data_IF_449685773406
#
_entry.id   IF_449685773406
#
_cell.length_a   1.000
_cell.length_b   1.000
_cell.length_c   1.000
_cell.angle_alpha   90.00
_cell.angle_beta   90.00
_cell.angle_gamma   90.00
#
_symmetry.space_group_name_H-M   'P 1'
#
loop_
_entity.id
_entity.type
_entity.pdbx_description
1 polymer ?
#
# COMPACT_ATOMS: atom_id res chain seq x y z
N UNK A 1 -19.33 -3.80 13.04
CA UNK A 1 -19.97 -5.05 11.77
C UNK A 1 -19.24 -6.51 12.13
N UNK A 2 -18.19 -6.69 12.58
CA UNK A 2 -17.60 -8.29 13.16
C UNK A 2 -18.71 -9.02 14.70
N UNK A 3 -19.47 -8.65 15.32
CA UNK A 3 -20.33 -8.84 16.41
C UNK A 3 -21.43 -9.16 15.84
N UNK A 4 -22.02 -8.66 14.43
CA UNK A 4 -23.10 -8.88 14.10
C UNK A 4 -23.15 -10.39 13.36
N UNK A 5 -22.02 -10.60 12.86
CA UNK A 5 -21.37 -11.68 11.61
C UNK A 5 -21.21 -12.89 12.43
N UNK A 6 -20.85 -12.58 14.08
CA UNK A 6 -20.46 -13.72 14.44
C UNK A 6 -21.76 -14.26 15.44
N UNK A 7 -22.55 -13.36 15.68
CA UNK A 7 -24.17 -14.04 16.02
C UNK A 7 -24.73 -14.23 15.23
N UNK A 8 -24.83 -14.07 13.91
CA UNK A 8 -25.42 -14.79 12.49
C UNK A 8 -25.12 -16.22 12.12
N UNK A 9 -23.83 -16.89 13.04
CA UNK A 9 -22.68 -18.18 12.59
C UNK A 9 -23.82 -18.61 13.45
N UNK A 10 -23.29 -18.31 14.95
CA UNK A 10 -23.53 -18.95 16.14
C UNK A 10 -25.25 -19.27 16.03
N UNK A 11 -25.85 -18.45 15.51
CA UNK A 11 -27.47 -18.54 15.33
C UNK A 11 -27.44 -19.84 15.05
N UNK A 12 -26.97 -19.90 13.25
CA UNK A 12 -26.97 -20.89 12.62
C UNK A 12 -26.73 -22.42 13.35
N UNK A 13 -24.95 -22.05 13.86
CA UNK A 13 -25.11 -23.46 14.56
C UNK A 13 -25.45 -24.11 15.12
N UNK A 14 -26.30 -23.52 16.14
CA UNK A 14 -27.34 -23.83 17.12
C UNK A 14 -28.69 -24.22 16.93
N UNK A 15 -28.57 -23.59 15.40
CA UNK A 15 -30.18 -24.16 14.94
C UNK A 15 -29.89 -25.40 14.11
N UNK A 16 -28.70 -26.29 13.54
CA UNK A 16 -28.13 -26.98 12.92
C UNK A 16 -27.69 -28.17 14.37
N UNK A 17 -27.61 -27.87 15.18
CA UNK A 17 -27.14 -28.88 16.56
C UNK A 17 -28.65 -29.12 17.04
N UNK A 18 -29.50 -28.46 16.92
CA UNK A 18 -30.88 -28.33 17.48
C UNK A 18 -32.01 -29.62 16.50
N UNK A 19 -31.58 -29.25 14.36
CA UNK A 19 -32.50 -30.13 14.23
C UNK A 19 -31.77 -31.57 13.85
N UNK A 20 -30.43 -31.90 14.63
CA UNK A 20 -29.64 -33.07 14.35
C UNK A 20 -30.20 -33.82 15.95
N UNK A 21 -30.34 -33.02 16.60
CA UNK A 21 -30.87 -33.80 18.47
C UNK A 21 -32.09 -34.05 18.23
N UNK A 22 -32.80 -33.56 17.37
CA UNK A 22 -34.48 -34.04 17.27
C UNK A 22 -34.73 -34.88 16.50
N UNK A 23 -34.12 -35.08 15.15
CA UNK A 23 -33.76 -36.46 14.44
C UNK A 23 -33.64 -37.58 14.62
N UNK A 24 -32.55 -37.85 15.83
CA UNK A 24 -32.10 -39.03 15.96
C UNK A 24 -32.93 -39.25 16.94
N UNK A 25 -33.87 -38.45 17.81
CA UNK A 25 -35.27 -39.00 18.94
C UNK A 25 -36.16 -39.68 18.05
N UNK A 26 -36.53 -39.62 16.34
CA UNK A 26 -37.85 -40.16 15.73
C UNK A 26 -37.26 -41.52 15.27
N UNK A 27 -35.88 -41.92 15.35
CA UNK A 27 -35.63 -42.76 14.38
C UNK A 27 -35.44 -44.59 15.81
N UNK A 28 -35.10 -43.60 17.05
CA UNK A 28 -34.91 -44.92 17.76
C UNK A 28 -36.17 -45.48 18.57
N UNK A 29 -37.48 -45.12 18.34
CA UNK A 29 -39.25 -45.59 18.58
C UNK A 29 -39.41 -46.98 18.11
N UNK A 30 -38.91 -47.57 16.71
CA UNK A 30 -39.52 -48.55 16.07
C UNK A 30 -38.83 -50.04 16.26
N UNK A 31 -38.11 -50.15 17.31
CA UNK A 31 -37.23 -51.40 17.43
C UNK A 31 -37.63 -52.04 19.13
N UNK A 32 -38.71 -52.18 19.81
CA UNK A 32 -39.37 -53.30 20.55
C UNK A 32 -40.99 -52.91 20.58
N UNK A 33 -41.71 -54.15 19.68
CA UNK A 33 -42.74 -54.62 20.22
C UNK A 33 -43.33 -55.55 19.33
N UNK A 34 -42.44 -56.95 19.15
CA UNK A 34 -43.18 -58.62 18.63
C UNK A 34 -43.38 -59.02 19.83
N UNK A 35 -43.97 -59.40 20.60
CA UNK A 35 -44.39 -60.45 21.53
C UNK A 35 -45.94 -60.62 22.05
N UNK A 36 -46.50 -61.63 22.03
CA UNK A 36 -47.91 -61.53 23.21
C UNK A 36 -49.05 -61.09 22.24
N UNK A 37 -50.09 -61.89 22.54
CA UNK A 37 -50.48 -63.27 22.15
C UNK A 37 -51.84 -63.69 21.62
N UNK A 38 -51.67 -65.15 20.84
CA UNK A 38 -53.01 -65.87 20.53
C UNK A 38 -53.31 -66.65 22.05
N UNK A 39 -55.16 -66.45 21.94
CA UNK A 39 -55.96 -67.66 21.38
C UNK A 39 -57.24 -67.93 22.38
N UNK A 40 -58.27 -68.62 21.80
CA UNK A 40 -59.30 -69.16 22.19
C UNK A 40 -60.39 -68.02 22.59
N UNK A 41 -61.67 -68.68 22.01
CA UNK A 41 -62.53 -69.69 21.31
C UNK A 41 -63.73 -69.46 21.12
N UNK A 42 -64.45 -70.08 19.92
CA UNK A 42 -65.80 -70.56 19.75
C UNK A 42 -66.89 -69.85 20.27
N UNK A 43 -68.12 -69.94 19.16
CA UNK A 43 -68.37 -71.11 18.48
C UNK A 43 -70.11 -70.79 17.88
N UNK A 44 -70.09 -71.01 16.43
CA UNK A 44 -71.26 -72.15 15.92
C UNK A 44 -73.21 -70.97 15.97
N UNK A 45 -74.32 -70.97 14.91
CA UNK A 45 -74.02 -71.77 13.45
C UNK A 45 -75.15 -70.97 12.67
N UNK A 46 -75.34 -71.02 11.40
CA UNK A 46 -76.29 -71.26 10.13
C UNK A 46 -78.06 -71.10 10.92
N UNK A 47 -78.56 -70.05 9.99
CA UNK A 47 -79.41 -70.64 9.01
C UNK A 47 -80.62 -69.47 8.57
N UNK A 48 -80.98 -69.39 6.77
CA UNK A 48 -82.30 -69.27 6.61
C UNK A 48 -82.53 -68.16 6.14
N UNK A 49 -83.16 -67.63 5.01
CA UNK A 49 -83.35 -66.16 4.78
C UNK A 49 -85.13 -65.85 4.53
N UNK A 50 -85.48 -64.38 4.83
CA UNK A 50 -86.33 -63.88 3.83
C UNK A 50 -86.47 -62.70 4.35
N UNK A 51 -86.84 -61.93 2.95
CA UNK A 51 -87.99 -60.83 2.55
C UNK A 51 -87.72 -59.01 3.45
N UNK A 52 -87.72 -57.89 2.49
CA UNK A 52 -88.67 -57.08 1.93
C UNK A 52 -88.43 -55.97 3.19
N UNK A 53 -87.97 -54.95 2.43
CA UNK A 53 -88.79 -53.33 2.77
C UNK A 53 -88.37 -52.84 4.19
N UNK A 54 -87.91 -51.88 4.58
CA UNK A 54 -87.96 -50.46 5.09
C UNK A 54 -87.00 -49.58 4.54
N UNK A 55 -86.83 -48.96 4.39
CA UNK A 55 -86.00 -47.29 4.36
C UNK A 55 -85.88 -46.96 5.81
N UNK A 56 -85.36 -46.60 6.61
CA UNK A 56 -85.09 -45.64 7.46
C UNK A 56 -83.39 -45.79 7.81
N UNK A 57 -82.78 -44.65 7.86
CA UNK A 57 -81.58 -44.37 7.81
C UNK A 57 -80.53 -44.88 9.26
N UNK A 58 -78.96 -44.56 8.87
CA UNK A 58 -77.94 -44.73 9.62
C UNK A 58 -76.69 -44.42 8.92
N UNK A 59 -76.26 -43.80 9.03
CA UNK A 59 -74.82 -43.39 8.32
C UNK A 59 -73.51 -44.18 8.91
N UNK A 60 -73.01 -44.98 8.05
CA UNK A 60 -71.76 -46.24 8.32
C UNK A 60 -70.42 -44.88 8.31
N UNK A 61 -70.03 -45.15 9.72
CA UNK A 61 -68.51 -44.44 10.18
C UNK A 61 -66.96 -44.52 9.12
N UNK A 62 -67.11 -44.18 8.11
CA UNK A 62 -66.07 -44.26 7.02
C UNK A 62 -64.65 -43.19 8.23
N UNK A 63 -63.65 -44.50 8.74
CA UNK A 63 -62.35 -43.95 9.44
C UNK A 63 -61.58 -43.02 7.86
N UNK A 64 -62.10 -42.16 8.11
CA UNK A 64 -60.69 -41.14 7.30
C UNK A 64 -59.44 -41.31 8.12
N UNK A 65 -58.55 -41.62 7.46
CA UNK A 65 -56.78 -41.63 7.96
C UNK A 65 -56.93 -40.09 8.33
N UNK A 66 -56.43 -39.61 9.04
CA UNK A 66 -55.77 -37.92 9.71
C UNK A 66 -54.71 -37.58 8.67
N UNK A 67 -54.66 -37.19 7.13
CA UNK A 67 -53.45 -37.22 6.65
C UNK A 67 -53.80 -35.79 6.33
N UNK A 68 -54.33 -34.98 7.33
CA UNK A 68 -54.61 -33.32 6.78
C UNK A 68 -53.59 -32.38 7.31
N UNK A 69 -52.38 -33.17 8.28
CA UNK A 69 -51.61 -31.98 8.84
C UNK A 69 -49.88 -32.11 8.54
N UNK A 70 -49.89 -33.17 7.54
CA UNK A 70 -48.64 -33.68 6.47
C UNK A 70 -48.46 -32.57 5.52
N UNK A 71 -49.34 -32.31 4.95
CA UNK A 71 -49.35 -31.32 3.87
C UNK A 71 -48.53 -30.04 3.81
N UNK A 72 -49.53 -29.61 5.35
CA UNK A 72 -49.07 -28.07 5.92
C UNK A 72 -47.57 -27.97 6.29
N UNK A 73 -47.40 -29.19 7.02
CA UNK A 73 -46.09 -29.13 7.48
C UNK A 73 -44.75 -29.38 6.40
N UNK A 74 -45.41 -29.79 5.22
CA UNK A 74 -44.07 -29.99 4.24
C UNK A 74 -44.30 -28.72 3.59
N UNK A 75 -44.94 -27.91 3.30
CA UNK A 75 -45.20 -26.65 2.52
C UNK A 75 -44.58 -25.62 3.21
N UNK A 76 -44.79 -25.63 5.05
CA UNK A 76 -43.73 -24.98 5.80
C UNK A 76 -42.52 -25.10 5.53
N UNK A 77 -41.58 -26.48 5.74
CA UNK A 77 -40.46 -26.99 5.58
C UNK A 77 -40.53 -26.19 4.57
N UNK A 78 -40.52 -26.75 3.27
CA UNK A 78 -40.40 -26.07 1.72
C UNK A 78 -40.53 -24.79 1.75
N UNK A 79 -41.05 -23.87 1.74
CA UNK A 79 -41.41 -22.41 2.43
C UNK A 79 -39.82 -21.85 3.15
N UNK A 80 -39.27 -23.18 4.19
CA UNK A 80 -38.38 -22.60 5.02
C UNK A 80 -37.54 -22.75 3.81
N UNK A 81 -36.77 -23.72 3.38
CA UNK A 81 -35.68 -23.75 2.76
C UNK A 81 -35.91 -22.73 1.60
N UNK A 82 -36.70 -22.68 1.11
CA UNK A 82 -36.76 -21.57 -0.56
C UNK A 82 -36.32 -20.34 0.44
N UNK A 83 -36.68 -20.05 1.37
CA UNK A 83 -36.76 -18.65 1.90
C UNK A 83 -34.91 -18.47 2.60
N UNK A 84 -34.36 -20.06 3.41
CA UNK A 84 -32.95 -19.95 3.76
C UNK A 84 -32.29 -19.59 2.25
N UNK A 85 -32.62 -19.85 1.32
CA UNK A 85 -31.43 -20.22 -0.30
C UNK A 85 -31.82 -18.76 -0.65
N UNK A 86 -33.16 -18.47 -0.98
CA UNK A 86 -33.12 -16.45 -1.44
C UNK A 86 -32.19 -15.52 -0.53
N UNK A 87 -32.33 -15.94 1.03
CA UNK A 87 -31.45 -15.23 1.60
C UNK A 87 -30.15 -15.42 1.89
N UNK A 88 -29.62 -16.54 1.38
CA UNK A 88 -28.42 -16.52 1.41
C UNK A 88 -27.26 -16.31 -0.37
N UNK A 89 -28.62 -16.62 -1.34
CA UNK A 89 -28.17 -16.05 -2.37
C UNK A 89 -28.32 -14.31 -2.11
N UNK A 90 -29.17 -13.75 -1.67
CA UNK A 90 -29.24 -12.39 -1.63
C UNK A 90 -27.99 -11.94 -0.56
N UNK A 91 -27.02 -12.74 0.52
CA UNK A 91 -26.12 -12.12 0.96
C UNK A 91 -24.84 -12.09 0.39
N UNK A 92 -24.80 -13.18 -0.81
CA UNK A 92 -23.86 -13.88 -1.23
C UNK A 92 -23.63 -12.53 -2.42
N UNK A 93 -24.64 -11.91 -3.52
CA UNK A 93 -24.62 -11.29 -4.19
C UNK A 93 -24.33 -9.60 -3.37
N UNK A 94 -25.04 -9.72 -2.39
CA UNK A 94 -24.11 -8.36 -1.95
C UNK A 94 -22.63 -8.10 -1.20
N UNK A 95 -22.08 -8.84 -0.99
CA UNK A 95 -20.70 -9.27 -1.03
C UNK A 95 -20.18 -9.39 -2.61
N UNK A 96 -20.25 -10.09 -3.03
CA UNK A 96 -19.59 -9.65 -4.39
C UNK A 96 -19.99 -8.74 -4.97
N UNK A 97 -20.67 -7.41 -5.28
CA UNK A 97 -20.88 -6.46 -5.66
C UNK A 97 -20.24 -5.36 -4.82
N UNK A 98 -20.02 -5.67 -3.29
CA UNK A 98 -19.00 -5.11 -3.14
C UNK A 98 -17.52 -4.78 -2.94
N UNK A 99 -17.14 -6.43 -3.53
CA UNK A 99 -15.72 -6.53 -3.56
C UNK A 99 -15.43 -6.10 -4.56
N UNK A 100 -16.26 -6.25 -6.09
CA UNK A 100 -15.88 -5.43 -7.26
C UNK A 100 -15.99 -4.14 -7.20
N UNK A 101 -16.69 -3.30 -6.28
CA UNK A 101 -16.82 -1.99 -6.28
C UNK A 101 -15.28 -1.37 -5.66
N UNK A 102 -14.37 -1.95 -4.70
CA UNK A 102 -13.28 -1.74 -4.68
C UNK A 102 -12.56 -1.96 -4.93
N UNK A 103 -11.98 -3.37 -6.03
CA UNK A 103 -11.55 -3.54 -7.25
C UNK A 103 -11.52 -2.44 -7.64
N UNK A 104 -12.59 -1.98 -8.35
CA UNK A 104 -12.68 -1.21 -9.47
C UNK A 104 -11.53 0.08 -8.42
N UNK A 105 -12.17 0.69 -7.76
CA UNK A 105 -11.86 2.10 -7.15
C UNK A 105 -10.20 1.76 -7.12
N UNK A 106 -9.42 0.45 -6.53
CA UNK A 106 -8.30 0.40 -6.96
C UNK A 106 -7.66 0.53 -8.10
N UNK A 107 -8.43 0.25 -9.02
CA UNK A 107 -7.60 0.41 -10.92
C UNK A 107 -7.50 1.94 -10.74
N UNK A 108 -8.78 2.65 -10.41
CA UNK A 108 -8.90 3.70 -10.89
C UNK A 108 -8.34 4.93 -9.86
N UNK A 109 -7.67 4.11 -8.76
CA UNK A 109 -7.10 5.09 -7.98
C UNK A 109 -5.30 5.13 -8.41
N UNK A 110 -5.25 4.02 -8.96
CA UNK A 110 -3.67 4.16 -10.09
C UNK A 110 -4.02 4.76 -11.10
N UNK A 111 -4.80 4.58 -11.92
CA UNK A 111 -5.26 5.45 -13.00
C UNK A 111 -5.09 6.82 -13.02
N UNK A 112 -5.70 7.24 -11.74
CA UNK A 112 -5.11 8.67 -11.51
C UNK A 112 -4.17 9.21 -11.12
N UNK A 113 -3.49 7.80 -10.24
CA UNK A 113 -1.78 8.22 -9.91
C UNK A 113 -1.18 8.42 -11.00
N UNK A 114 -1.24 7.42 -11.99
CA UNK A 114 -0.65 7.41 -13.21
C UNK A 114 -0.62 8.96 -14.18
N UNK A 115 -2.05 9.55 -14.31
CA UNK A 115 -2.31 9.78 -14.87
C UNK A 115 -1.80 11.59 -14.09
N UNK A 116 -1.51 11.50 -13.16
CA UNK A 116 -1.00 12.92 -12.69
C UNK A 116 0.83 12.93 -12.87
N UNK A 117 0.87 12.02 -12.83
CA UNK A 117 2.24 11.21 -12.87
C UNK A 117 2.82 11.87 -14.21
N UNK A 118 2.16 11.53 -15.52
CA UNK A 118 2.39 11.52 -16.83
C UNK A 118 2.18 13.46 -16.84
N UNK A 119 1.42 14.03 -16.25
CA UNK A 119 0.76 15.29 -16.51
C UNK A 119 2.28 15.82 -16.06
N UNK A 120 2.74 15.71 -14.97
CA UNK A 120 4.23 16.11 -14.42
C UNK A 120 5.18 16.40 -15.27
N UNK A 121 5.17 15.30 -16.18
CA UNK A 121 6.47 15.30 -16.89
C UNK A 121 6.29 15.59 -18.41
N UNK A 122 5.40 16.26 -18.15
CA UNK A 122 4.93 17.15 -19.71
C UNK A 122 6.08 18.46 -19.50
N UNK A 123 6.52 18.82 -20.54
CA UNK A 123 7.29 20.14 -20.59
C UNK A 123 6.75 21.16 -20.35
N UNK A 124 5.54 22.05 -20.36
CA UNK A 124 4.89 22.85 -19.74
C UNK A 124 5.04 23.08 -18.43
N UNK A 125 4.77 21.61 -17.76
CA UNK A 125 4.63 21.36 -16.49
C UNK A 125 5.68 22.44 -15.32
N UNK A 126 5.25 22.96 -14.68
CA UNK A 126 6.01 24.09 -13.73
C UNK A 126 5.71 23.13 -12.03
N UNK A 127 6.42 23.27 -11.25
CA UNK A 127 6.16 23.16 -9.67
C UNK A 127 5.84 23.78 -9.25
N UNK A 128 4.32 23.60 -8.38
CA UNK A 128 3.30 24.13 -8.12
C UNK A 128 2.17 24.56 -8.69
N UNK A 129 2.42 24.23 -10.25
CA UNK A 129 1.01 24.52 -11.02
C UNK A 129 -0.12 24.19 -10.53
N UNK A 130 -0.78 24.72 -11.08
CA UNK A 130 -2.64 23.96 -10.53
C UNK A 130 -3.08 22.83 -11.43
N UNK A 131 -2.18 22.61 -12.45
CA UNK A 131 -2.22 21.39 -13.97
C UNK A 131 -1.98 20.15 -12.48
N UNK A 132 -0.77 20.08 -12.03
CA UNK A 132 -0.67 19.14 -10.98
C UNK A 132 -1.77 18.76 -10.22
N UNK A 133 -2.94 19.35 -10.06
CA UNK A 133 -3.86 18.86 -8.94
C UNK A 133 -5.24 19.02 -10.06
N UNK A 134 -5.42 17.23 -10.25
CA UNK A 134 -7.36 17.22 -10.93
C UNK A 134 -7.96 16.46 -10.20
N UNK A 135 -9.38 16.69 -10.92
CA UNK A 135 -10.48 15.93 -10.21
C UNK A 135 -11.20 15.21 -11.32
N UNK A 136 -11.17 13.95 -11.72
CA UNK A 136 -12.47 13.54 -12.41
C UNK A 136 -13.62 12.90 -11.59
N UNK A 137 -14.97 13.20 -12.73
CA UNK A 137 -16.29 13.06 -11.77
C UNK A 137 -16.81 13.20 -10.58
N UNK A 138 -17.06 11.31 -10.29
CA UNK A 138 -17.67 11.75 -8.70
C UNK A 138 -16.37 10.87 -8.35
N UNK A 139 -15.91 11.69 -7.04
CA UNK A 139 -14.43 11.44 -6.31
C UNK A 139 -13.49 10.78 -6.39
N UNK A 140 -12.74 11.01 -7.77
CA UNK A 140 -11.81 10.61 -8.44
C UNK A 140 -10.30 11.63 -8.80
N UNK A 141 -9.67 11.68 -7.78
CA UNK A 141 -8.57 12.98 -7.77
C UNK A 141 -7.07 12.48 -7.96
N UNK A 142 -6.09 13.20 -8.80
CA UNK A 142 -4.79 13.45 -8.42
C UNK A 142 -4.30 14.41 -8.02
N UNK A 143 -3.65 14.03 -7.24
CA UNK A 143 -2.41 15.33 -6.47
C UNK A 143 -0.94 15.16 -6.79
N UNK A 144 -0.18 15.89 -8.14
CA UNK A 144 1.49 15.45 -8.10
C UNK A 144 2.08 16.60 -7.62
N UNK A 145 3.50 15.71 -7.27
CA UNK A 145 4.47 17.15 -6.73
C UNK A 145 5.90 16.99 -7.92
N UNK A 146 5.78 17.79 -8.20
CA UNK A 146 7.17 17.86 -8.99
C UNK A 146 8.47 18.22 -8.09
N UNK A 147 9.83 17.68 -7.90
CA UNK A 147 10.77 18.02 -6.98
C UNK A 147 12.06 17.82 -8.25
N UNK A 148 13.49 18.88 -7.77
CA UNK A 148 14.38 18.33 -8.37
C UNK A 148 15.18 17.28 -7.40
N UNK A 149 15.57 15.95 -8.37
CA UNK A 149 16.07 15.11 -8.04
C UNK A 149 17.83 15.42 -7.50
N UNK A 150 18.27 16.42 -8.17
CA UNK A 150 19.23 17.09 -7.62
C UNK A 150 19.60 17.83 -6.67
N UNK A 151 18.47 18.13 -6.09
CA UNK A 151 18.52 18.61 -4.80
C UNK A 151 19.09 17.95 -2.91
N UNK A 152 19.04 16.25 -3.67
CA UNK A 152 19.70 14.83 -3.26
C UNK A 152 21.20 14.64 -3.29
N UNK A 153 21.39 14.53 -2.18
CA UNK A 153 22.88 13.68 -2.20
C UNK A 153 23.15 12.27 -2.69
N UNK A 154 23.56 12.59 -3.87
CA UNK A 154 24.25 11.86 -4.75
C UNK A 154 25.24 11.05 -4.49
N UNK A 155 24.69 9.56 -4.02
CA UNK A 155 25.76 8.54 -3.07
C UNK A 155 26.51 8.62 -4.08
N UNK A 156 26.33 8.09 -5.47
CA UNK A 156 27.07 7.47 -6.55
C UNK A 156 28.65 8.81 -6.93
N UNK A 157 28.18 9.70 -7.18
CA UNK A 157 28.77 11.39 -7.12
C UNK A 157 29.84 11.77 -6.00
N UNK A 158 29.74 11.47 -4.60
CA UNK A 158 30.40 11.38 -3.17
C UNK A 158 31.28 10.65 -3.42
N UNK A 159 31.18 9.36 -4.00
CA UNK A 159 32.32 8.24 -3.46
C UNK A 159 32.94 8.28 -4.82
N UNK A 160 32.54 8.33 -5.69
CA UNK A 160 33.39 8.45 -7.42
C UNK A 160 34.78 9.05 -6.97
N UNK A 161 36.24 8.07 -7.31
CA UNK A 161 36.84 9.35 -7.26
C UNK A 161 37.85 9.03 -6.06
N UNK A 162 37.02 8.43 -5.04
CA UNK A 162 37.46 8.84 -3.73
C UNK A 162 37.79 10.28 -3.30
N UNK A 163 37.09 11.20 -3.78
CA UNK A 163 37.62 12.58 -3.74
C UNK A 163 37.05 13.05 -1.96
N UNK A 164 37.98 13.52 -1.45
CA UNK A 164 38.32 13.42 0.07
C UNK A 164 37.09 14.27 0.42
N UNK A 165 37.26 15.75 -0.09
CA UNK A 165 36.07 16.55 -0.06
C UNK A 165 34.56 16.74 -0.33
N UNK A 166 34.53 15.33 -0.85
CA UNK A 166 33.15 14.40 -1.46
C UNK A 166 32.73 13.88 -0.35
N UNK A 167 33.77 13.13 0.31
CA UNK A 167 33.04 11.97 1.68
C UNK A 167 33.22 13.31 2.86
N UNK A 168 34.01 14.02 2.85
CA UNK A 168 33.53 15.43 4.02
C UNK A 168 31.97 15.41 3.72
N UNK A 169 31.70 15.71 2.45
CA UNK A 169 29.94 15.92 2.84
C UNK A 169 29.02 14.86 3.11
N UNK A 170 29.38 13.52 2.79
CA UNK A 170 28.94 12.41 2.86
C UNK A 170 28.53 12.63 4.63
N UNK A 171 29.88 12.51 5.00
CA UNK A 171 30.21 12.44 6.35
C UNK A 171 29.54 13.55 7.57
N UNK A 172 29.76 14.80 7.01
CA UNK A 172 28.50 15.84 7.90
C UNK A 172 27.35 15.73 7.61
N UNK A 173 26.74 15.20 6.96
CA UNK A 173 25.20 14.99 6.39
C UNK A 173 25.56 13.61 7.18
N UNK A 174 26.00 12.85 8.12
CA UNK A 174 25.61 11.57 8.39
C UNK A 174 25.50 12.15 9.90
N UNK A 175 26.45 12.78 10.27
CA UNK A 175 26.19 13.90 11.46
C UNK A 175 25.58 14.39 11.84
N UNK A 176 24.57 15.41 10.75
CA UNK A 176 23.52 16.08 10.96
C UNK A 176 22.65 14.89 11.29
N UNK A 177 22.09 14.11 10.80
CA UNK A 177 21.34 13.09 11.07
C UNK A 177 22.09 11.91 12.38
N UNK A 178 22.72 13.02 13.44
CA UNK A 178 23.04 12.36 14.56
C UNK A 178 23.51 10.67 14.59
N UNK A 179 24.61 10.56 13.78
CA UNK A 179 25.28 9.11 14.03
C UNK A 179 26.77 9.77 14.09
N UNK A 180 27.32 8.69 14.99
CA UNK A 180 28.73 9.36 16.22
C UNK A 180 29.31 9.01 14.82
N UNK A 181 31.11 9.46 15.73
CA UNK A 181 31.62 9.78 14.51
C UNK A 181 32.42 8.55 14.56
N UNK A 182 32.62 7.59 15.40
CA UNK A 182 32.83 6.05 15.25
C UNK A 182 32.47 5.36 13.82
N UNK A 183 31.04 5.35 13.74
CA UNK A 183 29.85 4.45 13.36
C UNK A 183 29.81 5.29 11.76
N UNK A 184 29.81 6.36 11.83
CA UNK A 184 29.96 7.13 10.89
C UNK A 184 31.10 7.11 9.90
N UNK A 185 32.31 6.91 10.51
CA UNK A 185 33.43 6.57 9.86
C UNK A 185 33.76 4.60 8.95
N UNK A 186 32.99 3.53 10.17
CA UNK A 186 32.26 2.59 9.93
C UNK A 186 31.71 2.63 8.68
N UNK A 187 30.54 3.23 8.38
CA UNK A 187 29.79 3.54 7.69
C UNK A 187 30.15 3.94 6.18
N UNK A 188 30.63 5.10 6.07
CA UNK A 188 31.65 5.03 4.69
C UNK A 188 32.90 4.40 4.13
N UNK A 189 33.69 3.50 5.26
CA UNK A 189 35.01 2.70 5.32
C UNK A 189 33.52 1.91 3.97
N UNK A 190 32.91 1.32 5.00
CA UNK A 190 32.18 -0.26 4.26
C UNK A 190 31.15 0.20 3.11
N UNK A 191 30.60 1.25 2.64
CA UNK A 191 30.27 1.99 1.51
C UNK A 191 31.48 2.35 0.39
N UNK A 192 33.03 2.55 0.74
CA UNK A 192 34.00 2.67 -0.04
C UNK A 192 34.29 1.41 -0.69
N UNK A 193 34.36 0.44 0.36
CA UNK A 193 34.32 -1.31 -0.27
C UNK A 193 32.96 -1.90 -0.70
N UNK A 194 32.15 -1.14 -0.68
CA UNK A 194 31.40 -1.31 -1.60
C UNK A 194 31.50 -1.32 -2.87
N UNK A 195 31.55 -0.50 -3.38
CA UNK A 195 32.01 0.02 -4.77
C UNK A 195 33.23 0.28 -5.54
N UNK A 196 34.37 0.56 -5.03
CA UNK A 196 35.54 -0.16 -5.20
C UNK A 196 35.89 -1.39 -5.87
N UNK A 197 36.45 -1.79 -6.75
CA UNK A 197 37.25 -2.53 -7.66
C UNK A 197 37.62 -3.76 -7.05
N UNK A 198 38.45 -3.56 -5.53
CA UNK A 198 39.94 -3.75 -5.18
C UNK A 198 38.75 -4.84 -4.28
N UNK A 199 39.81 -5.74 -3.33
CA UNK A 199 39.31 -6.89 -2.23
C UNK A 199 40.04 -6.31 -1.03
N UNK A 200 40.20 -5.04 -0.93
CA UNK A 200 41.61 -4.39 0.12
C UNK A 200 40.70 -3.93 1.61
N UNK A 201 40.59 -4.43 2.24
CA UNK A 201 39.27 -4.20 3.47
C UNK A 201 39.98 -2.78 4.15
N UNK A 202 39.18 -1.22 3.95
CA UNK A 202 39.53 -0.43 4.64
C UNK A 202 39.62 -0.61 6.57
N UNK A 203 40.41 0.46 6.91
CA UNK A 203 40.23 -0.04 8.96
C UNK A 203 39.08 -0.54 9.62
N UNK A 204 37.53 0.70 8.89
CA UNK A 204 36.49 -0.08 9.66
C UNK A 204 36.06 -0.99 8.50
N UNK A 205 36.26 -1.10 7.53
CA UNK A 205 35.72 -1.63 5.78
C UNK A 205 35.19 -2.93 6.22
N UNK A 206 34.46 -3.55 4.85
CA UNK A 206 34.14 -4.81 4.81
C UNK A 206 34.38 -5.23 3.27
N UNK A 207 34.92 -6.08 3.18
CA UNK A 207 34.94 -6.82 1.53
C UNK A 207 34.23 -8.33 1.40
N UNK A 208 34.42 -8.86 0.65
CA UNK A 208 33.45 -10.51 0.52
C UNK A 208 34.08 -11.45 1.78
N UNK A 209 33.46 -12.06 2.27
CA UNK A 209 33.24 -13.07 3.10
C UNK A 209 32.03 -13.36 3.58
N UNK A 210 31.60 -14.23 4.37
CA UNK A 210 30.86 -15.46 4.87
C UNK A 210 29.08 -14.61 4.59
N UNK A 211 28.84 -15.07 3.99
CA UNK A 211 27.36 -14.32 3.62
C UNK A 211 27.08 -13.13 2.92
N UNK A 212 28.58 -12.03 2.74
CA UNK A 212 28.58 -11.29 2.18
C UNK A 212 29.47 -10.67 1.09
N UNK A 213 28.90 -10.07 0.31
CA UNK A 213 29.41 -10.12 -1.22
C UNK A 213 29.41 -8.33 -1.66
N UNK A 214 30.00 -7.66 -1.60
CA UNK A 214 30.06 -6.18 -2.23
C UNK A 214 29.82 -6.21 -3.67
N UNK A 215 29.26 -5.42 -4.18
CA UNK A 215 29.25 -5.29 -5.53
C UNK A 215 30.02 -4.86 -6.61
N UNK A 216 30.97 -4.54 -6.05
CA UNK A 216 32.79 -4.10 -6.56
C UNK A 216 32.43 -3.24 -7.54
N UNK A 217 30.74 -1.78 -7.62
CA UNK A 217 30.53 -1.70 -8.53
C UNK A 217 29.72 0.33 -7.73
N UNK A 218 29.73 0.99 -8.55
CA UNK A 218 28.52 1.99 -8.43
C UNK A 218 27.53 1.65 -7.89
N UNK A 219 26.40 2.27 -7.15
CA UNK A 219 25.01 1.46 -6.60
C UNK A 219 24.42 1.54 -7.43
N UNK A 220 24.08 1.11 -8.05
CA UNK A 220 22.52 0.64 -9.41
C UNK A 220 21.11 1.05 -8.95
N UNK A 221 21.00 0.72 -7.88
CA UNK A 221 19.64 1.03 -6.27
C UNK A 221 19.81 1.65 -5.52
N UNK A 222 19.41 2.85 -4.98
CA UNK A 222 19.32 3.10 -3.44
C UNK A 222 19.15 2.13 -2.68
N UNK A 223 18.36 1.21 -2.63
CA UNK A 223 17.98 -0.15 -2.00
C UNK A 223 19.43 -0.95 -1.93
N UNK A 224 20.35 -0.58 -2.59
CA UNK A 224 21.29 -1.65 -2.84
C UNK A 224 22.13 -1.37 -1.24
N UNK A 225 21.84 0.08 -0.92
CA UNK A 225 22.82 0.31 0.39
C UNK A 225 22.35 -0.01 1.54
N UNK A 226 20.94 -0.83 1.43
CA UNK A 226 20.71 -1.33 2.81
C UNK A 226 21.41 -2.64 2.99
N UNK A 227 22.03 -3.23 2.35
CA UNK A 227 23.36 -4.28 1.75
C UNK A 227 24.38 -4.22 2.25
N UNK A 228 24.45 -2.81 2.39
CA UNK A 228 26.01 -2.36 2.65
C UNK A 228 26.05 -2.13 4.40
N UNK A 229 27.19 -3.07 4.74
CA UNK A 229 27.30 -2.71 6.40
C UNK A 229 27.30 -1.79 7.27
N UNK A 230 26.99 -1.43 8.00
CA UNK A 230 26.74 -0.17 8.84
C UNK A 230 25.74 0.71 8.78
N UNK A 231 24.79 0.26 7.32
CA UNK A 231 23.87 1.21 6.82
C UNK A 231 22.61 0.36 7.34
N UNK A 232 22.36 -0.81 8.03
CA UNK A 232 20.91 -1.23 8.58
C UNK A 232 20.36 -0.30 9.29
N UNK A 233 21.10 0.42 10.27
CA UNK A 233 20.12 0.83 11.27
C UNK A 233 19.25 2.56 10.71
N UNK A 234 20.37 2.95 9.58
CA UNK A 234 20.19 4.22 9.22
C UNK A 234 19.11 3.76 8.06
N UNK A 235 18.94 2.66 6.85
CA UNK A 235 18.01 2.43 6.32
C UNK A 235 16.48 1.81 6.64
N UNK A 236 16.89 1.93 7.60
CA UNK A 236 15.63 1.09 8.85
C UNK A 236 14.45 2.49 9.38
N UNK A 237 15.22 3.51 9.66
CA UNK A 237 13.97 4.74 9.47
C UNK A 237 13.15 4.96 8.82
N UNK A 238 12.55 5.59 9.23
CA UNK A 238 11.16 5.90 8.00
C UNK A 238 11.66 6.91 7.40
N UNK A 239 11.61 7.21 6.36
CA UNK A 239 12.43 8.05 5.48
C UNK A 239 13.64 8.53 5.07
N UNK A 240 14.49 7.58 5.48
CA UNK A 240 16.01 7.12 4.90
C UNK A 240 15.89 7.64 3.53
N UNK A 241 15.59 7.38 2.31
CA UNK A 241 15.89 8.08 1.18
C UNK A 241 15.27 9.29 0.60
N UNK A 242 15.03 10.04 1.57
CA UNK A 242 14.20 11.30 1.54
C UNK A 242 15.01 12.16 0.44
N UNK A 243 16.14 12.26 1.48
CA UNK A 243 17.87 12.95 0.79
C UNK A 243 18.71 12.40 0.16
N UNK A 244 18.44 11.51 -0.24
CA UNK A 244 19.87 10.70 -0.90
C UNK A 244 19.30 10.26 -2.41
N UNK A 245 20.01 9.79 -2.92
CA UNK A 245 19.89 9.66 -4.93
C UNK A 245 21.36 8.57 -5.57
N UNK A 246 20.88 8.05 -6.37
CA UNK A 246 21.79 7.78 -7.09
C UNK A 246 21.46 8.00 -8.58
N UNK A 247 20.24 8.71 -8.88
CA UNK A 247 19.88 9.12 -10.19
C UNK A 247 20.19 10.47 -10.63
N UNK A 248 20.77 11.24 -9.97
CA UNK A 248 21.20 12.61 -10.44
C UNK A 248 22.62 12.95 -10.76
N UNK A 249 22.46 14.09 -11.43
CA UNK A 249 24.27 14.38 -11.95
C UNK A 249 24.81 14.43 -11.35
N UNK A 250 25.14 14.72 -9.94
CA UNK A 250 26.55 14.82 -8.96
C UNK A 250 26.06 16.18 -8.28
N UNK A 251 26.46 16.94 -8.98
CA UNK A 251 26.87 18.22 -7.38
C UNK A 251 25.37 18.61 -7.06
N UNK A 252 25.22 19.07 -5.89
CA UNK A 252 24.19 19.53 -5.08
C UNK A 252 22.67 20.11 -5.69
N UNK A 253 22.37 20.14 -6.54
CA UNK A 253 21.00 21.50 -6.71
C UNK A 253 20.32 22.18 -6.00
N UNK A 254 21.22 23.11 -5.32
CA UNK A 254 20.75 24.11 -4.34
C UNK A 254 19.38 24.89 -4.77
N UNK A 255 19.10 24.79 -5.71
CA UNK A 255 17.35 24.80 -5.81
C UNK A 255 16.46 24.24 -5.69
N UNK A 256 16.69 22.96 -5.08
CA UNK A 256 15.93 21.59 -4.52
C UNK A 256 16.60 21.40 -3.27
N UNK A 257 17.72 21.23 -2.73
CA UNK A 257 18.56 20.91 -1.40
C UNK A 257 17.58 20.95 -0.52
N UNK A 258 17.52 20.36 0.58
CA UNK A 258 17.00 20.32 1.62
C UNK A 258 17.75 20.98 3.07
N UNK A 259 17.29 21.16 3.90
CA UNK A 259 18.06 22.50 5.12
C UNK A 259 19.36 21.48 5.25
N UNK A 260 19.17 19.90 5.23
CA UNK A 260 20.15 19.07 6.03
C UNK A 260 20.92 18.72 4.73
N UNK A 261 20.67 18.80 3.64
CA UNK A 261 21.21 18.55 2.57
C UNK A 261 22.56 19.87 2.30
N UNK A 262 21.96 21.24 2.28
CA UNK A 262 22.41 22.59 2.22
C UNK A 262 23.74 22.59 3.75
N UNK A 263 23.18 22.15 4.68
CA UNK A 263 24.15 22.55 5.70
C UNK A 263 25.70 21.15 5.89
N UNK A 264 25.12 20.10 4.88
CA UNK A 264 26.29 18.90 4.63
C UNK A 264 27.36 19.83 3.61
N UNK A 265 27.21 20.93 3.09
CA UNK A 265 27.75 21.56 2.12
C UNK A 265 29.17 22.03 2.57
N UNK A 266 30.55 22.20 2.35
CA UNK A 266 31.32 23.06 2.92
C UNK A 266 31.22 24.52 3.24
N UNK A 267 31.28 25.41 4.19
CA UNK A 267 31.48 26.54 4.33
C UNK A 267 29.84 26.94 4.83
N UNK A 268 29.04 26.00 4.32
CA UNK A 268 27.44 26.79 4.52
C UNK A 268 26.80 26.72 6.18
N UNK A 269 27.30 27.56 6.83
CA UNK A 269 26.64 27.79 8.10
C UNK A 269 25.27 27.94 8.19
N UNK A 270 24.62 27.71 9.63
CA UNK A 270 22.76 27.87 9.72
C UNK A 270 22.33 28.93 9.24
N UNK A 271 22.93 30.00 9.83
CA UNK A 271 22.44 31.54 9.27
C UNK A 271 22.46 31.42 7.60
N UNK A 272 23.54 31.13 7.07
CA UNK A 272 23.96 31.19 5.52
C UNK A 272 22.36 30.48 4.68
N UNK A 273 22.48 29.19 5.80
CA UNK A 273 21.21 28.33 4.76
C UNK A 273 19.96 28.69 5.16
N UNK A 274 19.60 29.65 6.36
CA UNK A 274 18.68 29.84 6.84
C UNK A 274 18.04 31.45 5.60
N UNK A 275 19.37 31.98 6.07
CA UNK A 275 18.85 33.33 4.87
C UNK A 275 18.44 32.88 2.97
N UNK A 276 19.67 31.30 2.72
CA UNK A 276 19.40 30.91 1.05
C UNK A 276 17.43 30.51 1.52
N UNK A 277 17.02 29.69 2.62
CA UNK A 277 16.05 28.86 2.12
C UNK A 277 15.18 30.16 2.21
N UNK A 278 15.22 31.16 2.96
CA UNK A 278 14.33 32.30 3.13
C UNK A 278 14.17 32.85 1.62
N UNK A 279 15.42 33.02 1.18
CA UNK A 279 15.05 33.77 -0.30
C UNK A 279 14.60 32.89 -1.77
N UNK A 280 15.10 31.75 -1.19
CA UNK A 280 14.54 30.73 -2.09
C UNK A 280 13.28 30.35 -2.28
N UNK A 281 12.16 30.41 -1.05
CA UNK A 281 10.68 30.08 -0.71
C UNK A 281 10.01 31.32 -1.22
N UNK A 282 10.46 32.77 -1.18
CA UNK A 282 9.99 33.74 -1.57
C UNK A 282 8.59 34.21 -0.72
N UNK A 283 7.69 35.02 -0.75
CA UNK A 283 7.07 35.97 0.52
C UNK A 283 6.43 34.88 1.03
N UNK A 284 5.48 33.44 -0.19
CA UNK A 284 4.68 32.32 0.41
C UNK A 284 5.54 31.58 1.58
N UNK A 285 6.56 31.38 1.81
CA UNK A 285 7.36 30.86 2.72
C UNK A 285 7.28 29.36 2.60
N UNK A 286 6.50 28.77 1.49
CA UNK A 286 7.02 27.50 0.83
C UNK A 286 7.36 26.95 0.04
N UNK A 287 8.40 25.72 -0.27
CA UNK A 287 9.12 25.61 -1.27
C UNK A 287 8.35 24.75 -1.73
N UNK A 288 8.83 25.17 -3.43
CA UNK A 288 8.32 24.29 -4.96
C UNK A 288 6.85 24.99 -5.11
N UNK A 289 7.19 25.83 -5.18
CA UNK A 289 5.69 27.26 -5.41
C UNK A 289 5.75 28.12 -6.80
N UNK A 290 5.06 28.42 -7.25
CA UNK A 290 5.26 29.29 -8.19
C UNK A 290 6.34 30.56 -8.07
N UNK A 291 5.87 31.12 -6.51
CA UNK A 291 6.44 32.31 -6.28
C UNK A 291 8.25 32.40 -5.88
N UNK A 292 8.74 30.65 -6.09
CA UNK A 292 9.96 30.06 -5.75
C UNK A 292 10.93 31.18 -6.32
N UNK A 293 12.12 31.48 -5.83
CA UNK A 293 13.13 32.33 -6.38
C UNK A 293 13.91 31.44 -7.90
N UNK A 294 14.10 32.00 -8.95
CA UNK A 294 14.48 31.51 -9.54
C UNK A 294 15.96 32.26 -9.95
N UNK A 295 17.30 31.29 -10.09
CA UNK A 295 18.53 31.62 -9.60
C UNK A 295 19.10 31.54 -11.70
N UNK A 296 19.30 32.33 -12.21
CA UNK A 296 19.84 32.27 -13.28
C UNK A 296 21.32 31.87 -13.52
N UNK A 297 22.39 31.74 -12.91
CA UNK A 297 23.79 32.03 -12.62
C UNK A 297 24.36 31.68 -11.14
N UNK A 298 25.12 30.79 -11.05
CA UNK A 298 25.85 30.72 -9.72
C UNK A 298 26.20 32.64 -8.73
N UNK A 299 26.67 33.13 -9.83
CA UNK A 299 26.85 34.44 -9.29
C UNK A 299 26.16 34.92 -8.56
N UNK A 300 24.57 34.95 -8.84
CA UNK A 300 23.66 35.46 -8.27
C UNK A 300 23.29 34.98 -6.92
N UNK A 301 23.49 33.83 -6.68
CA UNK A 301 23.86 32.97 -5.39
C UNK A 301 24.93 34.13 -4.32
N UNK A 302 25.98 33.74 -5.07
CA UNK A 302 27.14 34.30 -4.45
C UNK A 302 26.65 35.57 -4.05
N UNK A 303 26.09 36.37 -4.35
CA UNK A 303 25.58 38.00 -4.11
C UNK A 303 24.70 37.87 -3.24
N UNK A 304 23.32 36.90 -3.44
CA UNK A 304 22.28 37.09 -2.71
C UNK A 304 22.51 36.39 -1.02
N UNK A 305 23.44 35.22 -1.33
CA UNK A 305 24.18 34.93 0.14
C UNK A 305 24.94 35.72 0.88
N UNK A 306 25.57 36.87 0.35
CA UNK A 306 26.64 37.80 0.76
C UNK A 306 27.94 37.41 1.02
N UNK A 307 28.56 36.32 0.39
CA UNK A 307 29.59 34.99 0.61
C UNK A 307 31.01 36.02 0.01
N UNK A 308 32.02 35.44 0.27
CA UNK A 308 33.28 36.07 0.00
C UNK A 308 33.72 35.36 -1.95
N UNK A 309 34.21 35.87 -2.60
CA UNK A 309 34.35 35.09 -3.75
C UNK A 309 35.51 33.86 -3.50
N UNK A 310 36.21 33.78 -2.44
CA UNK A 310 37.39 32.79 -2.13
C UNK A 310 36.36 31.86 -1.25
N UNK A 311 35.33 32.02 -0.21
CA UNK A 311 34.53 30.92 0.30
C UNK A 311 34.06 30.52 -1.08
N UNK A 312 33.34 30.76 -2.05
CA UNK A 312 32.36 30.60 -2.95
C UNK A 312 33.17 29.70 -4.22
N UNK A 313 34.40 29.79 -4.64
CA UNK A 313 35.21 29.39 -4.90
C UNK A 313 35.30 27.64 -4.37
N UNK A 314 35.32 27.81 -3.08
CA UNK A 314 35.44 26.45 -2.15
C UNK A 314 34.53 25.50 -2.33
N UNK A 315 33.10 25.96 -2.46
CA UNK A 315 31.75 25.40 -2.78
C UNK A 315 31.58 25.41 -3.99
N UNK A 316 31.72 26.24 -4.90
CA UNK A 316 31.20 25.91 -6.53
C UNK A 316 31.33 24.46 -7.17
N UNK A 317 32.33 23.92 -6.70
CA UNK A 317 32.47 22.48 -7.24
C UNK A 317 31.31 21.48 -6.83
N UNK A 318 30.57 21.72 -5.91
CA UNK A 318 29.42 20.85 -5.00
C UNK A 318 28.07 21.55 -5.40
N UNK A 319 28.61 22.77 -6.11
CA UNK A 319 26.90 22.75 -5.77
C UNK A 319 26.10 23.11 -7.83
N UNK A 320 25.23 22.82 -7.82
CA UNK A 320 24.56 23.33 -9.12
C UNK A 320 23.37 24.23 -8.99
N UNK A 321 22.26 24.24 -10.64
CA UNK A 321 21.12 24.94 -10.49
C UNK A 321 20.40 24.39 -12.03
N UNK A 322 20.97 23.45 -12.40
CA UNK A 322 20.76 22.78 -13.71
C UNK A 322 20.57 20.89 -13.48
N UNK A 323 20.19 20.62 -12.69
CA UNK A 323 19.75 19.12 -12.68
C UNK A 323 18.48 19.18 -13.44
N UNK A 324 19.02 18.22 -14.37
CA UNK A 324 17.43 17.96 -15.75
C UNK A 324 16.62 16.56 -14.68
N UNK A 325 17.27 16.09 -13.90
CA UNK A 325 16.79 15.31 -13.35
C UNK A 325 15.83 15.56 -12.44
N UNK A 326 14.58 15.10 -12.26
CA UNK A 326 13.32 15.37 -11.98
C UNK A 326 12.54 14.54 -11.23
N UNK A 327 12.11 14.33 -10.11
CA UNK A 327 10.94 13.30 -9.39
C UNK A 327 9.43 13.93 -9.29
N UNK A 328 9.03 12.81 -9.60
CA UNK A 328 7.68 13.05 -9.51
C UNK A 328 6.88 12.09 -8.38
N UNK A 329 5.93 12.33 -7.68
CA UNK A 329 5.23 11.85 -6.48
C UNK A 329 3.82 12.23 -6.68
N UNK A 330 2.84 11.02 -7.59
CA UNK A 330 1.83 11.29 -7.94
C UNK A 330 0.53 10.67 -6.81
N UNK A 331 -0.28 11.17 -6.48
CA UNK A 331 -1.14 10.63 -5.60
C UNK A 331 -2.49 10.55 -6.43
N UNK A 332 -2.91 9.59 -6.39
CA UNK A 332 -4.70 9.52 -7.36
C UNK A 332 -5.14 8.54 -5.89
N UNK A 333 -6.49 9.20 -6.17
CA UNK A 333 -7.30 8.55 -5.13
C UNK A 333 -8.68 8.31 -6.00
N UNK A 334 -9.36 7.08 -5.33
CA UNK A 334 -10.85 6.80 -5.63
C UNK A 334 -11.61 6.96 -4.78
N UNK A 335 -12.46 7.51 -4.19
CA UNK A 335 -13.29 7.14 -2.70
C UNK A 335 -12.19 7.12 -1.70
N UNK A 336 -12.17 5.83 -0.72
CA UNK A 336 -11.31 5.56 0.19
C UNK A 336 -9.92 5.28 -0.53
N UNK A 337 -9.92 4.54 -1.48
CA UNK A 337 -8.47 4.07 -1.79
C UNK A 337 -7.96 4.77 -2.32
N UNK A 338 -6.57 5.30 -2.26
CA UNK A 338 -5.22 5.66 -2.48
C UNK A 338 -4.21 5.05 -2.91
N UNK A 339 -3.91 5.49 -4.20
CA UNK A 339 -2.45 4.76 -5.05
C UNK A 339 -1.65 5.95 -4.62
N UNK A 340 -0.20 5.38 -4.72
CA UNK A 340 0.77 6.67 -5.20
C UNK A 340 1.85 5.72 -5.66
N UNK A 341 2.23 6.27 -6.88
CA UNK A 341 3.45 6.71 -8.40
C UNK A 341 4.03 7.54 -7.74
N UNK A 342 5.78 6.99 -7.76
CA UNK A 342 6.90 8.01 -7.69
C UNK A 342 7.83 7.44 -8.94
N UNK A 343 8.41 8.34 -9.92
CA UNK A 343 9.07 8.10 -11.06
C UNK A 343 9.89 8.95 -10.88
N UNK A 344 11.34 8.64 -11.47
CA UNK A 344 12.19 9.65 -11.48
C UNK A 344 12.44 9.66 -13.01
N UNK A 345 12.51 11.25 -13.90
CA UNK A 345 12.85 11.42 -15.27
C UNK A 345 13.94 12.39 -15.50
N UNK A 346 14.43 12.37 -16.67
CA UNK A 346 15.39 13.21 -17.00
C UNK A 346 14.73 14.25 -18.60
N UNK A 347 14.82 15.01 -17.95
CA UNK A 347 14.25 16.71 -18.42
C UNK A 347 15.32 16.60 -19.76
N UNK A 348 15.36 16.37 -21.31
CA UNK A 348 16.38 16.58 -21.80
C UNK A 348 16.22 17.21 -23.02
N UNK A 349 15.28 18.37 -23.25
CA UNK A 349 14.75 18.98 -24.36
C UNK A 349 13.31 19.25 -24.42
N UNK A 350 12.74 18.55 -25.62
CA UNK A 350 10.94 18.37 -25.63
C UNK A 350 10.82 17.15 -25.29
N UNK A 351 11.53 16.18 -24.83
CA UNK A 351 11.06 14.60 -24.48
C UNK A 351 11.47 14.44 -23.05
N UNK A 352 10.80 13.78 -22.32
CA UNK A 352 11.34 13.21 -20.92
C UNK A 352 11.85 11.77 -21.32
N UNK A 353 12.65 11.43 -20.91
CA UNK A 353 13.28 10.45 -20.38
C UNK A 353 13.05 9.69 -19.15
N UNK A 354 12.43 8.48 -18.95
CA UNK A 354 12.11 7.76 -17.86
C UNK A 354 13.58 7.05 -17.31
N UNK A 355 13.73 7.08 -15.92
CA UNK A 355 14.48 6.14 -15.16
C UNK A 355 14.21 5.85 -14.60
N UNK A 356 13.43 5.76 -13.70
CA UNK A 356 12.44 4.73 -12.69
C UNK A 356 11.08 4.78 -12.24
N UNK A 357 10.21 3.98 -12.37
CA UNK A 357 8.79 4.05 -11.99
C UNK A 357 8.98 3.12 -10.87
N UNK A 358 8.07 3.31 -10.11
CA UNK A 358 7.61 3.01 -8.57
C UNK A 358 6.25 3.05 -8.43
N UNK A 359 5.49 2.26 -7.64
CA UNK A 359 4.17 1.79 -6.98
C UNK A 359 4.10 1.65 -5.96
N UNK A 360 3.12 2.13 -5.21
CA UNK A 360 3.07 1.82 -3.64
C UNK A 360 1.42 1.83 -3.75
#
# INVERSE_FOLDING_TARGET
MDSFNRQCRQFADSLLRFALKHMGAALGRYRHAAALGQNRDRSQRCFGPSRDYRAAGANPPMSHSKSRGTALLLSLWALFLLAALVMSWALDINSRLTISGTENRIVEAEAMAASGAEIAMHPSIRPGSQNLQGKFGHGQTYSARLTGEGGRLNLNWLVAGENPLRIEILKRYLEIKGIDLNERDRMIDCLLDWVDPDDLVRLNGAEAGDGYQPANTLLTRLEDLKKVKGWEVFTAAPGWDEELTVNSTGPVDVAWASRDVLRALPGMTDELVDRFLQLRRGPDGADATIDDATFKSLEDIRVALGISPQQFQALSPFISFKDSVLRVVSTGRSGDVTRVVQLVFRRAGTAAQLITWREF
#
